data_IF_142329586768
#
_entry.id   IF_142329586768
#
_cell.length_a   1.000
_cell.length_b   1.000
_cell.length_c   1.000
_cell.angle_alpha   90.00
_cell.angle_beta   90.00
_cell.angle_gamma   90.00
#
_symmetry.space_group_name_H-M   'P 1'
#
loop_
_entity.id
_entity.type
_entity.pdbx_description
1 polymer ?
#
# COMPACT_ATOMS: atom_id res chain seq x y z
N UNK A 1 20.17 -9.13 -17.04
CA UNK A 1 20.03 -7.71 -17.33
C UNK A 1 19.37 -7.70 -16.14
N UNK A 2 20.03 -6.69 -14.82
CA UNK A 2 19.29 -5.97 -14.09
C UNK A 2 18.50 -5.94 -14.11
N UNK A 3 16.92 -6.03 -13.57
CA UNK A 3 15.42 -5.70 -14.06
C UNK A 3 15.65 -4.76 -12.29
N UNK A 4 16.21 -3.19 -12.57
CA UNK A 4 15.71 -2.35 -11.08
C UNK A 4 15.09 -2.94 -10.70
N UNK A 5 14.36 -3.24 -9.32
CA UNK A 5 13.08 -3.45 -8.52
C UNK A 5 12.55 -1.87 -8.23
N UNK A 6 13.28 -0.91 -8.93
CA UNK A 6 12.46 0.45 -8.24
C UNK A 6 12.09 0.85 -10.04
N UNK A 7 12.68 0.60 -10.70
CA UNK A 7 13.02 1.40 -12.42
C UNK A 7 11.54 2.28 -12.95
N UNK A 8 10.29 0.90 -12.26
CA UNK A 8 9.38 1.92 -12.44
C UNK A 8 8.39 2.79 -11.60
N UNK A 9 8.84 2.86 -10.39
CA UNK A 9 8.36 3.55 -9.20
C UNK A 9 9.43 4.64 -9.24
N UNK A 10 10.74 5.04 -9.95
CA UNK A 10 11.04 6.36 -9.61
C UNK A 10 10.53 7.08 -10.83
N UNK A 11 9.56 6.77 -11.71
CA UNK A 11 8.97 7.48 -13.01
C UNK A 11 7.72 7.84 -12.56
N UNK A 12 7.00 7.75 -11.58
CA UNK A 12 6.18 8.14 -11.36
C UNK A 12 5.50 9.72 -11.06
N UNK A 13 4.42 10.06 -11.37
CA UNK A 13 3.96 11.71 -11.52
C UNK A 13 2.70 11.53 -11.49
N UNK A 14 2.57 12.14 -10.09
CA UNK A 14 1.13 11.98 -9.55
C UNK A 14 0.36 13.20 -10.63
N UNK A 15 -0.81 13.16 -10.84
CA UNK A 15 -2.17 14.20 -11.58
C UNK A 15 -3.17 13.83 -11.08
N UNK A 16 -4.11 15.05 -11.27
CA UNK A 16 -5.78 15.32 -10.90
C UNK A 16 -6.18 14.26 -12.48
N UNK A 17 -6.85 13.37 -11.72
CA UNK A 17 -8.19 12.79 -13.01
C UNK A 17 -9.32 12.88 -12.42
N UNK A 18 -10.21 12.98 -13.89
CA UNK A 18 -11.72 13.03 -13.44
C UNK A 18 -11.92 11.91 -13.23
N UNK A 19 -12.73 11.73 -11.91
CA UNK A 19 -13.55 10.83 -11.07
C UNK A 19 -14.93 9.94 -11.62
N UNK A 20 -15.27 10.65 -12.74
CA UNK A 20 -16.44 10.49 -13.83
C UNK A 20 -15.94 9.59 -14.75
N UNK A 21 -14.52 10.13 -15.43
CA UNK A 21 -14.11 9.30 -16.70
C UNK A 21 -13.46 8.11 -16.10
N UNK A 22 -12.51 7.76 -15.03
CA UNK A 22 -12.15 6.87 -14.14
C UNK A 22 -13.12 5.88 -13.94
N UNK A 23 -14.50 5.81 -13.06
CA UNK A 23 -15.23 5.15 -12.50
C UNK A 23 -16.54 5.02 -13.61
N UNK A 24 -16.77 6.07 -13.91
CA UNK A 24 -18.05 5.83 -14.88
C UNK A 24 -17.82 5.61 -16.34
N UNK A 25 -16.72 6.17 -17.17
CA UNK A 25 -16.20 6.59 -18.77
C UNK A 25 -17.22 7.82 -18.79
N UNK A 26 -17.51 8.57 -18.20
CA UNK A 26 -18.14 10.01 -18.29
C UNK A 26 -17.86 10.93 -17.69
N UNK A 27 -17.39 12.22 -18.03
CA UNK A 27 -16.46 12.80 -17.11
C UNK A 27 -17.69 14.03 -16.17
N UNK A 28 -16.93 13.52 -15.07
CA UNK A 28 -18.24 14.09 -13.88
C UNK A 28 -17.67 15.91 -13.57
N UNK A 29 -16.54 16.43 -13.92
CA UNK A 29 -15.86 17.31 -13.21
C UNK A 29 -15.04 17.24 -11.62
N UNK A 30 -15.33 16.00 -10.88
CA UNK A 30 -14.80 15.58 -9.71
C UNK A 30 -13.26 15.17 -9.57
N UNK A 31 -12.68 16.02 -9.03
CA UNK A 31 -11.11 15.68 -9.88
C UNK A 31 -10.42 14.60 -8.64
N UNK A 32 -10.29 13.72 -8.66
CA UNK A 32 -9.24 12.61 -7.43
C UNK A 32 -7.60 12.53 -8.07
N UNK A 33 -7.12 11.78 -7.62
CA UNK A 33 -5.41 11.75 -7.59
C UNK A 33 -5.28 10.54 -8.08
N UNK A 34 -4.17 10.59 -8.69
CA UNK A 34 -3.71 9.38 -9.22
C UNK A 34 -2.56 9.47 -9.76
N UNK A 35 -2.09 8.99 -10.42
CA UNK A 35 -1.08 8.81 -11.32
C UNK A 35 -1.18 8.87 -13.28
N UNK A 36 -0.23 9.64 -13.63
CA UNK A 36 -0.40 10.03 -15.32
C UNK A 36 -0.22 8.79 -16.12
N UNK A 37 0.56 7.91 -15.64
CA UNK A 37 0.78 6.73 -16.52
C UNK A 37 1.07 5.54 -15.87
N UNK A 38 0.47 4.50 -15.83
CA UNK A 38 0.02 3.16 -14.92
C UNK A 38 1.83 2.43 -14.83
N UNK A 39 2.15 1.91 -13.57
CA UNK A 39 3.71 1.30 -13.62
C UNK A 39 3.12 -0.18 -13.63
N UNK A 40 4.59 -0.99 -13.51
CA UNK A 40 4.89 -2.54 -13.72
C UNK A 40 4.30 -3.01 -12.14
N UNK A 41 4.45 -1.57 -11.07
CA UNK A 41 3.43 -2.19 -10.00
C UNK A 41 2.10 -1.97 -9.67
N UNK A 42 1.62 -1.39 -11.10
CA UNK A 42 0.21 -1.06 -10.51
C UNK A 42 -0.71 -2.04 -10.85
N UNK A 43 -2.18 -3.13 -10.10
CA UNK A 43 -2.54 -3.98 -10.17
C UNK A 43 -3.26 -3.91 -12.07
N UNK A 44 -3.45 -5.43 -12.56
CA UNK A 44 -3.88 -5.25 -13.85
C UNK A 44 -5.57 -4.72 -13.58
N UNK A 45 -6.26 -3.59 -14.91
CA UNK A 45 -7.59 -3.42 -14.35
C UNK A 45 -8.26 -4.28 -15.24
N UNK A 46 -9.43 -4.71 -14.49
CA UNK A 46 -10.39 -5.11 -15.46
C UNK A 46 -11.60 -4.58 -15.08
N UNK A 47 -12.11 -4.46 -16.47
CA UNK A 47 -12.60 -3.80 -16.82
C UNK A 47 -14.13 -4.18 -16.67
N UNK A 48 -14.62 -5.61 -16.17
CA UNK A 48 -15.88 -5.70 -16.22
C UNK A 48 -16.10 -5.61 -14.59
N UNK A 49 -15.28 -5.31 -13.84
CA UNK A 49 -15.05 -5.15 -12.27
C UNK A 49 -16.18 -4.41 -11.71
N UNK A 50 -17.23 -4.24 -11.04
CA UNK A 50 -18.63 -3.81 -10.36
C UNK A 50 -18.27 -3.52 -9.16
N UNK A 51 -18.08 -2.49 -8.37
CA UNK A 51 -17.73 -2.23 -7.51
C UNK A 51 -19.24 -2.72 -5.99
N UNK A 52 -19.32 -3.04 -5.66
CA UNK A 52 -20.29 -3.28 -4.72
C UNK A 52 -20.69 -2.48 -4.00
N UNK A 53 -22.45 -1.73 -3.58
CA UNK A 53 -22.43 -0.86 -3.09
C UNK A 53 -21.93 -0.55 -1.06
N UNK A 54 -21.17 -1.93 -0.99
CA UNK A 54 -20.82 -1.98 0.68
C UNK A 54 -19.08 -1.77 0.31
N UNK A 55 -18.68 -1.39 -1.09
CA UNK A 55 -17.33 -0.83 -0.94
C UNK A 55 -17.46 0.93 -0.67
N UNK A 56 -18.45 1.32 -0.88
CA UNK A 56 -18.36 3.02 -0.98
C UNK A 56 -17.20 3.58 0.29
N UNK A 57 -17.32 2.67 1.34
CA UNK A 57 -16.10 3.52 2.31
C UNK A 57 -14.50 3.52 1.63
N UNK A 58 -14.35 2.54 1.49
CA UNK A 58 -12.84 1.93 0.65
C UNK A 58 -12.93 3.18 -0.72
N UNK A 59 -14.04 3.04 -1.32
CA UNK A 59 -13.51 4.53 -2.22
C UNK A 59 -13.85 5.54 -1.98
N UNK A 60 -14.04 5.91 -0.86
CA UNK A 60 -14.43 7.79 -0.48
C UNK A 60 -13.38 7.75 -0.03
N UNK A 61 -12.38 6.79 0.92
CA UNK A 61 -11.36 6.41 1.55
C UNK A 61 -9.99 7.31 0.87
N UNK A 62 -10.20 5.97 -0.55
CA UNK A 62 -9.25 6.14 -1.96
C UNK A 62 -9.10 7.41 -2.52
N UNK A 63 -10.28 8.23 -3.17
CA UNK A 63 -10.53 9.22 -3.34
C UNK A 63 -10.36 10.65 -2.61
N UNK A 64 -10.81 10.33 -1.15
CA UNK A 64 -9.94 11.38 -0.27
C UNK A 64 -9.08 11.69 -0.22
N UNK A 65 -8.90 13.29 -0.48
CA UNK A 65 -7.24 14.08 0.22
C UNK A 65 -6.98 13.75 1.37
N UNK A 66 -8.03 13.33 2.38
CA UNK A 66 -7.57 13.01 3.71
C UNK A 66 -7.18 11.95 3.97
N UNK A 67 -7.60 10.43 3.21
CA UNK A 67 -7.13 9.30 3.06
C UNK A 67 -6.18 9.40 2.72
N UNK A 68 -5.55 10.04 1.78
CA UNK A 68 -3.65 9.91 1.79
C UNK A 68 -2.91 9.52 2.89
N UNK A 69 -3.80 10.50 4.12
CA UNK A 69 -2.64 10.60 5.50
C UNK A 69 -3.59 9.69 6.68
N UNK A 70 -4.50 8.85 6.53
CA UNK A 70 -4.70 7.49 6.95
C UNK A 70 -4.99 6.16 6.82
N UNK A 71 -4.37 5.23 7.41
CA UNK A 71 -4.36 3.64 7.08
C UNK A 71 -5.91 3.26 6.98
N UNK A 72 -6.28 2.18 6.14
CA UNK A 72 -7.04 1.76 6.00
C UNK A 72 -7.10 0.37 6.22
N UNK A 73 -8.10 -0.27 7.40
CA UNK A 73 -8.29 -1.73 7.69
C UNK A 73 -9.78 -2.26 7.08
N UNK A 74 -9.50 -3.01 6.51
CA UNK A 74 -10.46 -4.10 5.87
C UNK A 74 -10.52 -4.99 6.33
N UNK A 75 -11.58 -5.61 7.30
CA UNK A 75 -11.89 -7.10 7.72
C UNK A 75 -13.45 -7.50 6.82
N UNK A 76 -13.30 -8.91 7.17
CA UNK A 76 -14.46 -9.80 6.89
C UNK A 76 -14.36 -11.02 6.15
N UNK A 77 -15.32 -11.85 6.29
CA UNK A 77 -15.01 -13.48 5.59
C UNK A 77 -13.80 -13.42 4.62
N UNK A 78 -13.16 -14.39 4.53
CA UNK A 78 -12.12 -15.02 3.05
C UNK A 78 -13.19 -15.02 2.02
N UNK A 79 -12.93 -14.46 0.52
CA UNK A 79 -13.40 -14.47 -0.57
C UNK A 79 -14.68 -13.37 -0.50
N UNK A 80 -14.39 -12.33 0.19
CA UNK A 80 -15.91 -11.15 0.29
C UNK A 80 -14.99 -9.79 -0.91
N UNK A 81 -14.32 -9.89 -1.31
CA UNK A 81 -13.16 -9.13 -2.67
C UNK A 81 -12.36 -8.36 -1.68
N UNK A 82 -12.15 -7.68 -0.69
CA UNK A 82 -11.76 -7.03 0.21
C UNK A 82 -10.24 -6.40 -0.52
N UNK A 83 -9.09 -7.39 -1.26
CA UNK A 83 -7.87 -7.36 -1.31
C UNK A 83 -8.57 -6.90 -3.07
N UNK A 84 -9.60 -7.15 -3.98
CA UNK A 84 -9.75 -7.46 -5.23
C UNK A 84 -10.26 -5.61 -5.03
N UNK A 85 -11.20 -5.43 -3.88
CA UNK A 85 -11.69 -4.02 -4.24
C UNK A 85 -10.34 -2.55 -4.55
N UNK A 86 -9.79 -2.83 -3.39
CA UNK A 86 -8.41 -1.90 -3.27
C UNK A 86 -7.49 -2.18 -4.54
N UNK A 87 -7.70 -3.28 -4.91
CA UNK A 87 -6.53 -3.27 -6.33
C UNK A 87 -7.57 -2.91 -7.39
N UNK A 88 -8.89 -2.87 -8.09
CA UNK A 88 -9.34 -2.72 -9.00
C UNK A 88 -9.31 -1.34 -9.06
N UNK A 89 -9.82 0.01 -7.34
CA UNK A 89 -9.06 1.14 -6.87
C UNK A 89 -8.33 1.48 -7.61
N UNK A 90 -7.15 1.18 -7.31
CA UNK A 90 -5.33 1.27 -7.35
C UNK A 90 -5.37 1.67 -9.07
N UNK A 91 -5.70 -0.15 -9.90
CA UNK A 91 -5.88 -0.04 -11.09
C UNK A 91 -6.81 0.84 -11.97
N UNK A 92 -7.38 1.52 -11.51
CA UNK A 92 -8.30 2.55 -12.00
C UNK A 92 -7.89 3.63 -11.62
N UNK A 93 -7.18 4.32 -11.09
CA UNK A 93 -6.10 5.35 -10.69
C UNK A 93 -4.31 5.30 -10.86
N UNK A 94 -4.18 4.45 -11.88
CA UNK A 94 -2.55 3.59 -11.81
C UNK A 94 -2.08 4.07 -10.34
N UNK A 95 -2.47 3.12 -9.79
CA UNK A 95 -1.26 3.56 -8.51
C UNK A 95 -1.16 2.44 -8.25
N UNK A 96 0.54 2.36 -7.84
CA UNK A 96 1.36 1.32 -7.58
C UNK A 96 1.17 0.96 -6.53
N UNK A 97 1.12 -0.68 -6.34
CA UNK A 97 0.49 -1.72 -4.80
C UNK A 97 1.43 -2.52 -4.84
N UNK A 98 2.15 -1.82 -3.62
CA UNK A 98 3.29 -3.28 -3.15
C UNK A 98 2.56 -4.02 -1.94
N UNK A 99 1.88 -5.28 -2.66
CA UNK A 99 1.12 -6.34 -1.66
C UNK A 99 2.56 -7.26 -0.86
N UNK A 100 2.07 -7.68 0.41
CA UNK A 100 2.51 -8.08 0.90
C UNK A 100 1.52 -9.32 1.57
N UNK A 101 1.81 -10.52 2.14
CA UNK A 101 0.75 -11.61 2.66
C UNK A 101 1.25 -11.86 3.80
N UNK A 102 0.65 -11.38 4.85
CA UNK A 102 1.11 -11.89 6.28
C UNK A 102 1.00 -13.39 6.95
N UNK A 103 2.10 -13.69 7.52
CA UNK A 103 2.13 -15.20 7.64
C UNK A 103 3.36 -14.68 9.49
N UNK A 104 3.34 -16.20 10.00
CA UNK A 104 3.82 -16.11 11.37
C UNK A 104 5.45 -16.25 11.04
N UNK A 105 6.14 -16.05 9.59
CA UNK A 105 7.35 -16.32 9.86
C UNK A 105 7.73 -14.48 9.07
N UNK A 106 6.93 -13.35 8.50
CA UNK A 106 6.92 -12.50 8.43
C UNK A 106 7.88 -11.58 9.43
N UNK A 107 8.56 -11.19 8.93
CA UNK A 107 9.35 -9.82 9.71
C UNK A 107 9.38 -8.35 9.38
N UNK A 108 9.43 -7.39 10.80
CA UNK A 108 9.67 -6.38 10.32
C UNK A 108 10.52 -5.60 9.06
N UNK A 109 11.55 -6.15 9.40
CA UNK A 109 12.97 -6.53 7.95
C UNK A 109 11.93 -6.59 6.71
N UNK A 110 11.46 -7.52 6.54
CA UNK A 110 11.35 -7.96 5.39
C UNK A 110 9.89 -6.93 4.79
N UNK A 111 9.55 -5.87 5.74
CA UNK A 111 9.12 -4.68 5.18
C UNK A 111 9.62 -3.49 4.74
N UNK A 112 10.77 -3.28 6.02
CA UNK A 112 11.35 -2.11 5.80
C UNK A 112 12.63 -2.34 4.68
N UNK A 113 13.50 -3.46 4.81
CA UNK A 113 14.54 -4.45 3.83
C UNK A 113 15.40 -4.29 5.14
N UNK A 114 17.09 -4.99 4.22
CA UNK A 114 18.00 -5.63 5.05
C UNK A 114 18.79 -5.62 4.34
N UNK A 115 20.12 -5.49 4.66
CA UNK A 115 21.22 -5.87 4.31
C UNK A 115 21.75 -7.32 3.66
N UNK A 116 22.09 -7.18 2.48
CA UNK A 116 22.11 -8.53 1.86
C UNK A 116 23.33 -8.25 1.08
N UNK A 117 24.53 -9.21 0.71
CA UNK A 117 25.60 -9.78 0.13
C UNK A 117 25.39 -9.77 -1.69
N UNK A 118 25.74 -8.67 -2.52
CA UNK A 118 25.15 -8.98 -3.98
C UNK A 118 27.13 -8.66 -4.35
N UNK A 119 27.30 -9.69 -5.73
CA UNK A 119 28.99 -9.23 -5.88
C UNK A 119 30.18 -8.96 -4.99
N UNK A 120 29.84 -9.48 -3.61
CA UNK A 120 30.90 -9.39 -2.19
C UNK A 120 30.89 -8.48 -1.83
N UNK A 121 30.05 -7.41 -1.68
CA UNK A 121 29.46 -6.39 -1.49
C UNK A 121 28.39 -6.53 -0.52
N UNK A 122 28.39 -5.60 0.82
CA UNK A 122 27.12 -5.27 1.43
C UNK A 122 26.31 -4.28 0.84
N UNK A 123 24.96 -4.48 0.50
CA UNK A 123 24.13 -3.48 -0.22
C UNK A 123 23.00 -3.67 0.79
N UNK A 124 22.04 -2.33 1.35
CA UNK A 124 21.03 -2.47 1.80
C UNK A 124 19.82 -2.54 0.64
N UNK A 125 18.71 -3.74 0.79
CA UNK A 125 17.80 -3.70 -0.33
C UNK A 125 16.54 -3.85 0.19
N UNK A 126 15.88 -2.56 0.17
CA UNK A 126 14.39 -1.57 0.73
C UNK A 126 13.60 -2.85 0.20
N UNK A 127 13.01 -2.85 1.18
CA UNK A 127 11.19 -3.73 1.44
C UNK A 127 10.25 -2.93 0.80
N UNK A 128 8.93 -3.77 0.71
CA UNK A 128 8.08 -3.12 -0.02
C UNK A 128 7.33 -1.87 0.68
N UNK A 129 7.33 -1.72 2.24
CA UNK A 129 7.10 -0.90 2.85
C UNK A 129 8.09 1.00 2.71
N UNK A 130 9.10 0.45 2.92
CA UNK A 130 10.18 1.57 2.11
C UNK A 130 10.06 2.16 0.91
N UNK A 131 10.00 1.33 0.01
CA UNK A 131 9.62 1.22 -1.23
C UNK A 131 8.06 2.40 -1.51
N UNK A 132 7.40 1.52 -0.71
CA UNK A 132 5.84 2.65 -0.57
C UNK A 132 5.87 4.21 -0.08
N UNK A 133 6.59 4.04 1.12
CA UNK A 133 7.13 5.25 1.18
C UNK A 133 7.93 6.28 0.47
N UNK A 134 8.38 5.82 0.10
CA UNK A 134 9.50 6.55 -0.57
C UNK A 134 8.70 7.16 -1.99
N UNK A 135 8.04 5.91 -2.74
CA UNK A 135 8.08 6.64 -3.93
C UNK A 135 6.30 6.78 -4.04
N UNK A 136 5.36 6.82 -2.72
CA UNK A 136 4.06 7.25 -3.21
C UNK A 136 3.01 6.00 -3.33
N UNK A 137 3.38 4.77 -2.98
CA UNK A 137 2.66 3.39 -3.33
C UNK A 137 1.62 3.22 -2.86
N UNK A 138 1.04 2.32 -2.60
CA UNK A 138 -0.06 1.91 -1.69
C UNK A 138 0.93 0.76 -0.88
N UNK A 139 1.17 0.46 0.20
CA UNK A 139 1.53 -0.86 0.75
C UNK A 139 -0.11 -1.67 1.15
N UNK A 140 0.15 -2.65 0.45
CA UNK A 140 -0.87 -3.40 1.06
C UNK A 140 -0.62 -4.70 1.58
N UNK A 141 -1.12 -4.72 3.06
CA UNK A 141 -0.72 -5.72 3.99
C UNK A 141 -2.12 -6.76 4.13
N UNK A 142 -1.93 -7.54 2.98
CA UNK A 142 -3.20 -8.71 3.14
C UNK A 142 -2.99 -9.74 4.71
N UNK A 143 -4.16 -9.86 4.73
CA UNK A 143 -4.31 -10.90 6.10
C UNK A 143 -2.89 -10.73 7.28
N UNK A 144 -3.32 -9.45 7.55
CA UNK A 144 -2.26 -8.71 8.90
C UNK A 144 -2.45 -9.52 10.04
N UNK A 145 -4.01 -9.97 10.45
CA UNK A 145 -4.14 -11.11 11.77
C UNK A 145 -3.22 -12.43 11.23
N UNK A 146 -2.42 -12.70 10.49
CA UNK A 146 -1.20 -13.78 10.25
C UNK A 146 0.17 -13.42 10.99
N UNK A 147 0.07 -12.08 11.00
CA UNK A 147 1.28 -11.62 11.09
C UNK A 147 1.52 -12.02 12.55
N UNK A 148 2.94 -11.61 13.13
CA UNK A 148 3.18 -11.51 14.28
C UNK A 148 3.15 -9.84 15.22
N UNK A 149 2.96 -10.04 16.39
CA UNK A 149 2.48 -8.40 17.44
C UNK A 149 3.78 -7.74 17.02
N UNK A 150 5.18 -8.14 16.93
CA UNK A 150 6.36 -6.98 16.56
C UNK A 150 6.10 -6.43 15.56
N UNK A 151 5.58 -7.17 14.47
CA UNK A 151 5.47 -6.29 13.11
C UNK A 151 4.10 -5.53 13.48
N UNK A 152 3.09 -5.57 14.13
CA UNK A 152 2.13 -4.29 14.58
C UNK A 152 2.53 -3.29 15.08
N UNK A 153 3.43 -3.80 16.24
CA UNK A 153 4.06 -2.91 16.94
C UNK A 153 5.28 -1.93 16.25
N UNK A 154 5.76 -2.48 15.10
CA UNK A 154 6.58 -2.00 14.36
C UNK A 154 5.78 -0.98 13.26
N UNK A 155 4.63 -0.89 13.11
CA UNK A 155 3.86 -0.35 12.44
C UNK A 155 3.42 0.79 12.89
N UNK A 156 3.21 1.04 14.21
CA UNK A 156 2.67 1.82 14.79
C UNK A 156 3.04 3.34 14.36
N UNK A 157 4.22 3.50 14.81
CA UNK A 157 4.95 4.52 13.91
C UNK A 157 4.56 5.36 12.71
N UNK A 158 4.88 4.08 11.51
CA UNK A 158 3.95 4.54 10.36
C UNK A 158 2.74 4.68 10.30
N UNK A 159 1.91 4.30 10.81
CA UNK A 159 0.48 4.46 10.92
C UNK A 159 0.55 5.61 11.63
N UNK A 160 0.67 6.54 12.47
CA UNK A 160 1.14 7.53 13.00
C UNK A 160 1.48 8.51 12.14
N UNK A 161 1.77 8.11 10.95
CA UNK A 161 2.05 9.21 9.53
C UNK A 161 3.92 8.99 9.64
N UNK A 162 4.29 9.32 11.12
CA UNK A 162 6.15 9.34 11.58
C UNK A 162 7.14 8.86 10.07
N UNK A 163 8.02 9.33 9.95
CA UNK A 163 9.11 9.03 9.06
C UNK A 163 9.34 7.79 9.47
N UNK A 164 10.13 7.27 8.47
CA UNK A 164 10.65 6.01 8.40
C UNK A 164 12.12 6.08 8.90
N UNK A 165 12.48 5.52 10.17
CA UNK A 165 14.14 5.34 10.23
C UNK A 165 14.70 4.31 9.91
N UNK A 166 15.39 4.28 9.38
CA UNK A 166 16.01 3.21 8.64
C UNK A 166 17.68 2.54 9.20
N UNK A 167 18.12 2.62 10.68
CA UNK A 167 18.93 2.21 11.21
C UNK A 167 20.27 1.74 10.60
N UNK A 168 20.02 0.55 9.83
CA UNK A 168 20.90 -0.25 9.28
C UNK A 168 21.29 0.50 8.02
N UNK A 169 20.81 1.45 7.64
CA UNK A 169 21.13 1.65 5.92
C UNK A 169 21.73 3.05 6.66
N UNK A 170 22.61 2.59 7.27
CA UNK A 170 23.26 4.23 8.20
C UNK A 170 22.49 5.55 8.76
N UNK A 171 21.02 4.70 9.08
CA UNK A 171 19.91 6.06 10.10
C UNK A 171 19.46 6.98 8.59
N UNK A 172 19.41 6.02 7.45
CA UNK A 172 18.57 6.78 6.66
C UNK A 172 16.87 7.26 7.20
N UNK A 173 16.64 8.15 6.95
CA UNK A 173 15.37 8.16 7.02
C UNK A 173 14.14 9.05 6.00
N UNK A 174 13.00 7.92 5.70
CA UNK A 174 12.34 8.40 4.88
C UNK A 174 10.89 8.82 5.12
N UNK A 175 10.37 9.99 4.54
CA UNK A 175 9.61 10.80 4.77
C UNK A 175 8.40 10.30 4.17
N UNK A 176 7.15 9.52 4.24
CA UNK A 176 6.25 9.48 3.55
C UNK A 176 5.59 10.49 2.65
N UNK A 177 5.79 9.72 1.21
CA UNK A 177 4.91 10.33 0.33
C UNK A 177 4.01 11.32 0.14
N UNK A 178 3.29 12.39 -0.11
CA UNK A 178 1.49 12.83 0.14
C UNK A 178 1.17 11.71 -0.91
N UNK A 179 1.44 10.99 -1.98
CA UNK A 179 0.65 9.61 -2.01
C UNK A 179 0.85 8.55 -1.55
N UNK A 180 1.48 8.30 -0.73
CA UNK A 180 1.82 6.66 0.38
C UNK A 180 0.21 6.54 0.86
N UNK A 181 0.38 5.72 0.59
CA UNK A 181 -1.08 4.81 1.64
C UNK A 181 -0.58 3.44 1.78
N UNK A 182 -1.76 3.29 3.37
CA UNK A 182 -1.28 2.19 3.74
C UNK A 182 -2.83 1.05 3.84
N UNK A 183 -2.83 0.31 3.53
CA UNK A 183 -3.90 -0.70 3.51
C UNK A 183 -3.68 -2.09 4.33
N UNK A 184 -4.54 -2.36 5.34
CA UNK A 184 -4.58 -3.85 5.85
C UNK A 184 -5.75 -4.46 5.49
N UNK A 185 -5.49 -5.82 5.12
CA UNK A 185 -6.94 -6.89 5.26
C UNK A 185 -6.62 -7.73 5.83
N UNK A 186 -7.75 -7.89 6.81
CA UNK A 186 -7.67 -9.24 7.77
C UNK A 186 -8.69 -10.14 8.01
N UNK A 187 -9.18 -11.14 7.99
CA UNK A 187 -10.38 -12.16 8.26
C UNK A 187 -10.99 -11.55 9.72
N UNK A 188 -10.25 -11.16 10.47
CA UNK A 188 -10.92 -10.77 11.86
C UNK A 188 -11.15 -9.39 11.93
N UNK A 189 -12.14 -8.90 13.02
CA UNK A 189 -12.17 -7.63 13.46
C UNK A 189 -10.64 -6.67 14.13
N UNK A 190 -9.14 -7.66 14.28
CA UNK A 190 -8.64 -6.71 14.97
C UNK A 190 -8.59 -6.89 16.61
N UNK A 191 -9.58 -7.64 17.14
CA UNK A 191 -9.91 -7.72 18.34
C UNK A 191 -9.49 -8.92 19.20
N UNK A 192 -7.55 -8.58 19.86
CA UNK A 192 -7.78 -9.46 21.12
C UNK A 192 -9.00 -9.67 22.10
N UNK A 193 -8.72 -10.66 22.90
CA UNK A 193 -9.86 -10.09 24.17
C UNK A 193 -9.71 -9.11 25.05
N UNK A 194 -10.28 -8.48 25.04
CA UNK A 194 -10.65 -7.42 25.89
C UNK A 194 -9.22 -6.75 27.24
N UNK A 195 -8.52 -7.69 27.20
CA UNK A 195 -7.51 -7.54 27.91
C UNK A 195 -6.11 -7.12 27.25
N UNK A 196 -5.90 -7.19 26.07
CA UNK A 196 -4.64 -6.29 25.72
C UNK A 196 -3.36 -7.05 25.98
N UNK A 197 -3.20 -8.18 26.72
CA UNK A 197 -2.42 -8.73 27.28
C UNK A 197 -1.56 -9.79 26.30
#
# INVERSE_FOLDING_TARGET
MHTNLTSGLDSLQSTDLDAGQVFSGKPSGTTVRGYAVTSAYAPALDHEYIFHESSRDMVVWFVSPQGAQEPLYVFGPTGCGKTSCIKQLAARLNYPVLEVTGHGRLEFADLVGHLTVKDGNMTFEYGPLALAMRYGAILLLNEIDLTSPEIAAGLNSVLDGSPLCIAENGGEIIQPHPMFRFVATANTNGGGDDTGL
#
